data_IF_491235576160
#
_entry.id   IF_491235576160
#
_cell.length_a   1.000
_cell.length_b   1.000
_cell.length_c   1.000
_cell.angle_alpha   90.00
_cell.angle_beta   90.00
_cell.angle_gamma   90.00
#
_symmetry.space_group_name_H-M   'P 1'
#
loop_
_entity.id
_entity.type
_entity.pdbx_description
1 polymer ?
#
# COMPACT_ATOMS: atom_id res chain seq x y z
N UNK A 1 -7.64 -36.61 -0.19
CA UNK A 1 -9.20 -36.24 -0.62
C UNK A 1 -9.48 -35.65 0.65
N UNK A 2 -10.46 -34.45 0.58
CA UNK A 2 -11.15 -34.04 1.17
C UNK A 2 -11.21 -32.74 0.47
N UNK A 3 -12.19 -32.45 -0.35
CA UNK A 3 -12.54 -31.29 -0.89
C UNK A 3 -13.44 -30.66 -0.14
N UNK A 4 -13.14 -29.62 0.53
CA UNK A 4 -13.74 -28.35 1.31
C UNK A 4 -14.60 -27.82 0.00
N UNK A 5 -15.30 -28.28 -0.44
CA UNK A 5 -17.00 -26.97 -0.91
C UNK A 5 -17.35 -26.81 -0.38
N UNK A 6 -16.99 -24.97 0.15
CA UNK A 6 -17.62 -24.02 0.87
C UNK A 6 -18.45 -23.92 0.02
N UNK A 7 -19.76 -24.46 0.03
CA UNK A 7 -21.30 -24.48 -0.61
C UNK A 7 -21.57 -23.20 0.62
N UNK A 8 -21.32 -22.06 -0.07
CA UNK A 8 -22.23 -20.61 0.24
C UNK A 8 -23.35 -21.16 0.44
N UNK A 9 -23.90 -21.78 1.51
CA UNK A 9 -25.66 -22.18 1.68
C UNK A 9 -26.65 -21.08 2.08
N UNK A 10 -27.10 -20.47 0.85
CA UNK A 10 -28.08 -19.01 1.31
C UNK A 10 -29.50 -19.29 2.09
N UNK A 11 -29.09 -20.93 2.37
CA UNK A 11 -30.58 -21.03 3.36
C UNK A 11 -30.29 -21.06 5.17
N UNK A 12 -28.77 -20.19 5.17
CA UNK A 12 -28.47 -20.35 6.93
C UNK A 12 -28.29 -18.51 7.24
N UNK A 13 -29.08 -17.83 6.60
CA UNK A 13 -28.79 -16.05 6.74
C UNK A 13 -30.02 -15.53 7.67
N UNK A 14 -29.17 -14.76 8.18
CA UNK A 14 -30.06 -13.44 8.73
C UNK A 14 -30.02 -12.24 8.03
N UNK A 15 -30.68 -12.28 6.49
CA UNK A 15 -30.32 -11.39 5.99
C UNK A 15 -31.75 -10.67 5.74
N UNK A 16 -31.44 -9.74 5.94
CA UNK A 16 -32.68 -8.32 5.62
C UNK A 16 -32.55 -8.40 3.90
N UNK A 17 -33.50 -9.29 3.23
CA UNK A 17 -33.92 -9.60 2.24
C UNK A 17 -34.31 -8.51 1.47
N UNK A 18 -35.61 -7.64 2.25
CA UNK A 18 -35.82 -6.42 1.95
C UNK A 18 -34.57 -5.47 1.08
N UNK A 19 -33.42 -5.17 2.30
CA UNK A 19 -32.26 -4.12 2.07
C UNK A 19 -31.88 -4.44 0.50
N UNK A 20 -31.25 -5.68 0.70
CA UNK A 20 -30.75 -6.43 -0.28
C UNK A 20 -31.48 -5.93 -1.67
N UNK A 21 -32.42 -6.12 -1.72
CA UNK A 21 -33.51 -6.11 -2.86
C UNK A 21 -33.68 -4.65 -3.19
N UNK A 22 -33.98 -3.72 -2.28
CA UNK A 22 -33.89 -2.28 -2.53
C UNK A 22 -32.57 -2.02 -3.03
N UNK A 23 -31.38 -2.55 -2.66
CA UNK A 23 -29.91 -1.86 -3.45
C UNK A 23 -30.14 -1.96 -4.58
N UNK A 24 -30.42 -3.81 -5.20
CA UNK A 24 -29.83 -3.94 -6.14
C UNK A 24 -30.93 -3.74 -7.24
N UNK A 25 -32.29 -3.13 -6.56
CA UNK A 25 -33.24 -1.77 -7.63
C UNK A 25 -32.73 -1.39 -7.93
N UNK A 26 -31.96 -0.27 -7.07
CA UNK A 26 -31.40 1.05 -7.57
C UNK A 26 -30.58 1.25 -8.42
N UNK A 27 -29.83 0.17 -8.82
CA UNK A 27 -28.87 -0.15 -9.74
C UNK A 27 -29.87 -0.36 -11.47
N UNK A 28 -29.01 0.27 -12.31
CA UNK A 28 -29.29 0.72 -13.71
C UNK A 28 -29.54 -0.89 -14.59
N UNK A 29 -30.39 -1.12 -15.37
CA UNK A 29 -30.93 -2.70 -15.76
C UNK A 29 -29.49 -3.18 -16.67
N UNK A 30 -28.92 -2.56 -16.93
CA UNK A 30 -27.38 -3.22 -17.51
C UNK A 30 -26.73 -3.72 -16.58
N UNK A 31 -26.46 -3.01 -15.14
CA UNK A 31 -25.55 -3.39 -13.82
C UNK A 31 -26.34 -4.31 -13.77
N UNK A 32 -27.67 -4.41 -13.09
CA UNK A 32 -28.50 -5.33 -12.69
C UNK A 32 -28.64 -6.58 -13.58
N UNK A 33 -28.83 -6.53 -14.78
CA UNK A 33 -28.12 -7.64 -15.75
C UNK A 33 -26.85 -8.67 -15.69
N UNK A 34 -26.07 -8.03 -15.39
CA UNK A 34 -24.56 -8.62 -15.42
C UNK A 34 -24.64 -8.86 -14.18
N UNK A 35 -25.38 -8.96 -12.91
CA UNK A 35 -25.48 -9.18 -11.41
C UNK A 35 -25.75 -10.54 -11.29
N UNK A 36 -27.34 -10.47 -12.09
CA UNK A 36 -28.12 -11.23 -11.59
C UNK A 36 -27.66 -13.03 -12.24
N UNK A 37 -26.82 -13.62 -12.74
CA UNK A 37 -26.38 -14.71 -12.65
C UNK A 37 -25.04 -14.88 -11.63
N UNK A 38 -24.71 -13.71 -10.87
CA UNK A 38 -23.68 -13.65 -10.02
C UNK A 38 -24.47 -13.86 -8.72
N UNK A 39 -25.33 -13.50 -8.32
CA UNK A 39 -26.02 -12.75 -6.93
C UNK A 39 -27.42 -13.77 -6.81
N UNK A 40 -28.11 -14.29 -7.79
CA UNK A 40 -29.60 -15.02 -7.96
C UNK A 40 -29.39 -16.38 -8.33
N UNK A 41 -28.44 -16.66 -8.46
CA UNK A 41 -28.33 -18.32 -8.76
C UNK A 41 -28.17 -19.12 -7.74
N UNK A 42 -29.20 -19.81 -7.05
CA UNK A 42 -29.09 -20.79 -5.79
C UNK A 42 -27.98 -21.87 -5.86
N UNK A 43 -27.92 -22.04 -7.11
CA UNK A 43 -26.62 -23.53 -7.30
C UNK A 43 -25.25 -23.41 -7.85
N UNK A 44 -25.22 -22.40 -8.37
CA UNK A 44 -23.75 -21.41 -8.59
C UNK A 44 -22.81 -21.06 -7.17
N UNK A 45 -21.46 -21.44 -7.24
CA UNK A 45 -20.65 -20.83 -6.54
C UNK A 45 -20.62 -19.18 -7.38
N UNK A 46 -20.69 -18.58 -6.36
CA UNK A 46 -21.17 -16.82 -6.67
C UNK A 46 -18.69 -16.40 -7.25
N UNK A 47 -18.50 -17.15 -6.65
CA UNK A 47 -16.83 -16.61 -6.53
C UNK A 47 -16.15 -17.40 -8.13
N UNK A 48 -16.75 -18.26 -8.24
CA UNK A 48 -16.20 -19.34 -9.82
C UNK A 48 -17.02 -18.60 -10.86
N UNK A 49 -18.33 -18.04 -10.55
CA UNK A 49 -19.18 -17.53 -11.85
C UNK A 49 -18.49 -15.76 -11.89
N UNK A 50 -18.19 -15.23 -11.04
CA UNK A 50 -17.24 -13.38 -10.76
C UNK A 50 -15.97 -14.24 -11.63
N UNK A 51 -15.20 -15.32 -11.42
CA UNK A 51 -14.26 -15.59 -11.55
C UNK A 51 -13.98 -15.48 -13.39
N UNK A 52 -15.41 -16.14 -13.70
CA UNK A 52 -15.59 -16.94 -15.04
C UNK A 52 -15.46 -15.04 -15.85
N UNK A 53 -16.58 -14.07 -14.98
CA UNK A 53 -16.88 -13.31 -15.25
C UNK A 53 -15.97 -12.09 -15.66
N UNK A 54 -14.64 -12.10 -14.74
CA UNK A 54 -13.73 -11.41 -14.50
C UNK A 54 -12.85 -11.39 -15.87
N UNK A 55 -13.19 -12.84 -16.42
CA UNK A 55 -12.00 -13.33 -17.44
C UNK A 55 -12.67 -13.26 -18.65
N UNK A 56 -14.34 -13.21 -18.58
CA UNK A 56 -14.79 -12.79 -19.89
C UNK A 56 -15.08 -11.29 -20.51
N UNK A 57 -15.46 -10.83 -19.62
CA UNK A 57 -15.70 -8.83 -19.85
C UNK A 57 -14.86 -8.39 -19.60
N UNK A 58 -15.20 -7.45 -20.83
CA UNK A 58 -14.04 -6.13 -20.86
C UNK A 58 -13.98 -5.76 -19.61
N UNK A 59 -12.71 -4.39 -19.04
CA UNK A 59 -12.54 -3.84 -17.90
C UNK A 59 -13.66 -2.94 -17.88
N UNK A 60 -14.07 -2.37 -18.59
CA UNK A 60 -15.09 -1.07 -18.57
C UNK A 60 -16.75 -1.78 -17.63
N UNK A 61 -17.30 -2.82 -18.21
CA UNK A 61 -17.81 -3.57 -17.56
C UNK A 61 -17.65 -4.29 -15.74
N UNK A 62 -16.61 -4.50 -16.36
CA UNK A 62 -15.89 -5.01 -14.68
C UNK A 62 -16.30 -4.09 -13.89
N UNK A 63 -15.67 -2.51 -14.25
CA UNK A 63 -15.96 -1.43 -13.16
C UNK A 63 -17.30 -1.37 -13.01
N UNK A 64 -18.24 -1.61 -13.63
CA UNK A 64 -19.77 -1.56 -13.34
C UNK A 64 -19.90 -2.63 -12.50
N UNK A 65 -19.37 -4.14 -12.60
CA UNK A 65 -19.60 -4.61 -11.90
C UNK A 65 -19.30 -4.56 -10.34
N UNK A 66 -18.00 -3.99 -10.02
CA UNK A 66 -17.39 -4.09 -9.22
C UNK A 66 -18.36 -2.49 -8.34
N UNK A 67 -18.03 -1.91 -8.47
CA UNK A 67 -19.55 -0.43 -8.05
C UNK A 67 -20.76 -0.64 -7.77
N UNK A 68 -21.41 -1.69 -8.44
CA UNK A 68 -22.31 -2.20 -8.53
C UNK A 68 -22.46 -3.74 -7.24
N UNK A 69 -21.21 -4.40 -6.97
CA UNK A 69 -21.26 -5.06 -5.66
C UNK A 69 -20.94 -4.71 -4.34
N UNK A 70 -20.51 -3.34 -4.70
CA UNK A 70 -20.00 -2.50 -3.42
C UNK A 70 -21.04 -1.84 -2.88
N UNK A 71 -21.99 -1.57 -3.88
CA UNK A 71 -23.79 -1.02 -2.96
C UNK A 71 -24.60 -2.57 -2.23
N UNK A 72 -24.12 -3.20 -2.48
CA UNK A 72 -25.08 -4.38 -2.06
C UNK A 72 -24.42 -4.92 -0.98
N UNK A 73 -24.56 -4.08 0.34
CA UNK A 73 -24.46 -4.50 1.50
C UNK A 73 -24.72 -5.84 1.65
N UNK A 74 -23.85 -6.97 2.05
CA UNK A 74 -23.85 -7.78 2.85
C UNK A 74 -22.50 -8.35 3.27
N UNK A 75 -22.35 -8.07 5.02
CA UNK A 75 -21.30 -8.16 6.08
C UNK A 75 -21.24 -9.60 5.82
N UNK A 76 -21.86 -10.41 5.78
CA UNK A 76 -21.44 -12.09 5.36
C UNK A 76 -20.76 -12.76 4.29
N UNK A 77 -21.08 -11.81 3.79
CA UNK A 77 -21.00 -11.91 1.83
C UNK A 77 -20.35 -11.18 1.10
N UNK A 78 -19.51 -10.22 1.53
CA UNK A 78 -18.61 -9.39 0.65
C UNK A 78 -17.73 -9.99 -0.55
N UNK A 79 -18.51 -10.32 -1.88
CA UNK A 79 -17.77 -10.98 -2.88
C UNK A 79 -16.38 -10.23 -2.93
N UNK A 80 -16.29 -8.84 -3.17
CA UNK A 80 -15.47 -8.09 -3.74
C UNK A 80 -15.26 -7.26 -2.52
N UNK A 81 -13.90 -6.56 -2.04
CA UNK A 81 -13.73 -6.03 -1.20
C UNK A 81 -13.79 -4.44 -1.48
N UNK A 82 -14.17 -3.39 -0.41
CA UNK A 82 -14.40 -1.65 -0.98
C UNK A 82 -13.38 -0.97 -1.20
N UNK A 83 -13.71 -0.31 -2.22
CA UNK A 83 -12.65 0.82 -2.80
C UNK A 83 -11.73 1.23 -1.51
N UNK A 84 -12.80 2.10 -0.69
CA UNK A 84 -12.40 2.96 0.78
C UNK A 84 -13.37 1.89 1.75
N UNK A 85 -12.40 1.32 2.24
CA UNK A 85 -12.71 -0.02 3.50
C UNK A 85 -13.17 0.86 4.96
N UNK A 86 -14.40 1.00 5.21
CA UNK A 86 -14.59 1.61 6.76
C UNK A 86 -13.96 0.65 7.94
N UNK A 87 -13.07 -0.16 7.71
CA UNK A 87 -13.16 -1.58 8.15
C UNK A 87 -11.41 -1.49 8.14
N UNK A 88 -10.31 -1.83 9.15
CA UNK A 88 -8.89 -1.88 8.56
C UNK A 88 -8.91 -3.41 8.02
N UNK A 89 -8.77 -3.65 6.83
CA UNK A 89 -8.17 -4.68 6.25
C UNK A 89 -6.96 -5.59 6.40
N UNK A 90 -6.73 -5.72 7.91
CA UNK A 90 -5.44 -6.80 7.92
C UNK A 90 -5.34 -7.90 8.33
N UNK A 91 -6.89 -8.37 8.08
CA UNK A 91 -6.78 -9.65 7.96
C UNK A 91 -7.41 -10.31 6.64
N UNK A 92 -6.99 -11.40 6.32
CA UNK A 92 -7.40 -12.44 5.14
C UNK A 92 -8.99 -12.82 4.91
N UNK A 93 -9.67 -12.30 5.40
CA UNK A 93 -11.32 -12.27 5.17
C UNK A 93 -12.19 -12.57 4.18
N UNK A 94 -11.65 -12.36 3.16
CA UNK A 94 -12.16 -12.44 1.36
C UNK A 94 -11.95 -13.39 0.93
N UNK A 95 -12.75 -14.15 0.37
CA UNK A 95 -12.39 -15.12 -0.61
C UNK A 95 -11.64 -14.64 -1.83
N UNK A 96 -10.28 -14.91 -1.95
CA UNK A 96 -9.36 -14.26 -3.20
C UNK A 96 -9.71 -14.91 -4.21
N UNK A 97 -10.16 -13.92 -4.99
CA UNK A 97 -10.67 -14.28 -6.46
C UNK A 97 -9.14 -14.32 -7.39
N UNK A 98 -9.30 -15.37 -8.42
CA UNK A 98 -8.14 -15.76 -9.09
C UNK A 98 -7.37 -14.23 -10.09
N UNK A 99 -6.39 -13.78 -10.14
CA UNK A 99 -6.09 -12.75 -10.70
C UNK A 99 -6.14 -13.13 -12.91
N UNK A 100 -6.73 -12.09 -12.62
CA UNK A 100 -7.23 -11.59 -14.34
C UNK A 100 -5.99 -11.15 -15.49
N UNK A 101 -5.38 -11.03 -16.46
CA UNK A 101 -4.77 -10.50 -17.36
C UNK A 101 -3.87 -9.31 -16.56
N UNK A 102 -2.77 -8.79 -16.63
CA UNK A 102 -2.27 -7.51 -15.71
C UNK A 102 -2.80 -6.11 -16.53
N UNK A 103 -2.42 -6.41 -17.84
CA UNK A 103 -3.16 -4.93 -18.30
C UNK A 103 -4.56 -4.81 -17.88
N UNK A 104 -5.23 -6.19 -18.03
CA UNK A 104 -7.10 -5.77 -17.75
C UNK A 104 -7.14 -5.28 -15.89
N UNK A 105 -5.82 -5.83 -15.41
CA UNK A 105 -6.36 -5.32 -13.90
C UNK A 105 -5.95 -3.92 -13.48
N UNK A 106 -4.58 -3.86 -14.45
CA UNK A 106 -4.16 -2.59 -14.27
C UNK A 106 -5.46 -1.23 -15.00
N UNK A 107 -6.37 -1.35 -15.91
CA UNK A 107 -7.04 -0.50 -16.31
C UNK A 107 -8.79 -0.51 -15.65
N UNK A 108 -8.51 -1.51 -14.73
CA UNK A 108 -9.67 -1.27 -13.92
C UNK A 108 -9.68 -0.41 -12.49
N UNK A 109 -8.43 -0.53 -12.12
CA UNK A 109 -7.90 0.35 -10.68
C UNK A 109 -7.89 1.63 -11.75
N UNK A 110 -7.26 2.20 -12.80
CA UNK A 110 -7.44 3.68 -13.35
C UNK A 110 -8.45 3.99 -13.73
N UNK A 111 -9.47 2.92 -14.15
CA UNK A 111 -11.06 3.27 -14.29
C UNK A 111 -11.49 3.82 -13.18
N UNK A 112 -11.52 3.26 -11.47
CA UNK A 112 -11.99 3.30 -10.80
C UNK A 112 -11.21 4.23 -10.28
N UNK A 113 -10.11 4.92 -10.39
CA UNK A 113 -9.03 5.97 -9.71
C UNK A 113 -9.65 7.31 -10.46
N UNK A 114 -9.73 7.11 -11.86
CA UNK A 114 -11.04 8.21 -12.44
C UNK A 114 -12.03 8.57 -12.33
N UNK A 115 -12.78 7.75 -11.78
CA UNK A 115 -14.28 8.07 -11.22
C UNK A 115 -14.13 8.67 -9.51
N UNK A 116 -13.57 7.93 -9.00
CA UNK A 116 -13.14 8.63 -7.50
C UNK A 116 -12.13 9.91 -7.34
N UNK A 117 -11.40 10.33 -8.99
CA UNK A 117 -10.73 11.38 -8.49
C UNK A 117 -10.71 12.28 -7.51
N UNK A 118 -11.56 13.24 -7.45
CA UNK A 118 -12.14 14.21 -6.56
C UNK A 118 -11.51 13.77 -5.23
N UNK A 119 -12.19 12.82 -4.40
CA UNK A 119 -11.91 11.85 -3.28
C UNK A 119 -10.68 11.18 -3.10
N UNK A 120 -9.51 11.09 -4.20
CA UNK A 120 -8.12 10.33 -4.18
C UNK A 120 -7.69 11.87 -3.60
N UNK A 121 -7.92 12.89 -4.57
CA UNK A 121 -7.55 14.09 -4.58
C UNK A 121 -7.46 15.27 -3.14
N UNK A 122 -8.54 15.04 -2.74
CA UNK A 122 -8.98 15.41 -1.32
C UNK A 122 -7.73 14.50 -0.25
N UNK A 123 -7.84 13.08 -0.24
CA UNK A 123 -7.34 12.30 0.52
C UNK A 123 -5.58 12.84 0.83
N UNK A 124 -5.03 12.99 -0.45
CA UNK A 124 -3.81 13.19 -0.77
C UNK A 124 -3.08 14.83 -0.16
N UNK A 125 -4.12 15.57 -0.16
CA UNK A 125 -4.46 17.10 0.25
C UNK A 125 -4.39 17.02 1.85
N UNK A 126 -5.01 16.16 2.47
CA UNK A 126 -5.36 15.85 4.05
C UNK A 126 -3.96 14.79 4.32
N UNK A 127 -3.29 14.43 3.58
CA UNK A 127 -1.84 13.85 3.80
C UNK A 127 -0.54 14.49 3.73
N UNK A 128 -0.78 15.23 3.09
CA UNK A 128 0.29 16.48 2.85
C UNK A 128 0.64 17.48 4.29
N UNK A 129 -1.29 17.77 4.68
CA UNK A 129 -1.62 18.20 6.02
C UNK A 129 -0.70 17.66 7.14
N UNK A 130 -0.72 16.56 7.37
CA UNK A 130 -0.91 15.63 8.30
C UNK A 130 0.93 15.08 8.30
N UNK A 131 1.54 15.17 6.82
CA UNK A 131 3.26 15.16 7.46
C UNK A 131 3.62 16.76 8.17
N UNK A 132 3.22 17.70 7.70
CA UNK A 132 3.12 18.97 8.74
C UNK A 132 3.47 18.85 10.12
N UNK A 133 1.90 18.34 10.33
CA UNK A 133 1.63 18.02 12.00
C UNK A 133 2.90 16.88 12.37
N UNK A 134 3.03 15.92 11.99
CA UNK A 134 4.05 14.48 11.93
C UNK A 134 5.95 15.19 12.32
N UNK A 135 6.29 16.19 11.09
CA UNK A 135 7.48 16.90 11.53
C UNK A 135 7.43 17.89 12.22
N UNK A 136 6.32 18.65 12.69
CA UNK A 136 6.26 19.50 13.42
C UNK A 136 6.32 19.19 15.11
N UNK A 137 6.12 17.29 15.21
CA UNK A 137 5.71 16.93 16.29
C UNK A 137 4.41 17.26 16.80
N UNK A 138 3.41 17.99 16.34
CA UNK A 138 2.09 18.25 16.70
C UNK A 138 1.37 16.86 16.84
N UNK A 139 2.07 15.41 17.41
CA UNK A 139 1.03 14.49 17.63
C UNK A 139 -0.42 14.25 17.71
N UNK A 140 -1.06 15.10 18.91
CA UNK A 140 -2.34 14.81 19.22
C UNK A 140 -2.57 15.59 18.10
N UNK A 141 -2.37 16.73 17.49
CA UNK A 141 -3.40 17.07 16.11
C UNK A 141 -3.06 15.93 14.72
N UNK A 142 -1.94 15.08 14.87
CA UNK A 142 -2.04 14.28 13.82
C UNK A 142 -2.73 13.67 14.19
N UNK A 143 -3.25 13.02 15.81
CA UNK A 143 -4.05 12.18 15.86
C UNK A 143 -5.41 12.16 15.37
N UNK A 144 -6.66 13.65 15.70
CA UNK A 144 -7.74 13.86 15.57
C UNK A 144 -7.61 14.01 13.85
N UNK A 145 -6.44 14.28 12.97
CA UNK A 145 -6.23 14.47 11.70
C UNK A 145 -6.23 13.10 10.80
N UNK A 146 -5.91 12.03 11.72
CA UNK A 146 -5.61 10.26 11.02
C UNK A 146 -7.52 10.00 11.26
N UNK A 147 -7.97 10.59 12.38
CA UNK A 147 -9.37 10.02 13.19
C UNK A 147 -9.99 10.47 11.58
N UNK A 148 -10.06 12.10 11.62
CA UNK A 148 -11.20 12.55 10.12
C UNK A 148 -10.77 11.49 8.66
N UNK A 149 -9.30 11.74 8.65
CA UNK A 149 -8.98 10.66 7.20
C UNK A 149 -9.85 9.42 7.11
N UNK A 150 -9.16 8.55 8.32
CA UNK A 150 -9.80 7.45 8.35
C UNK A 150 -11.41 7.59 8.00
N UNK A 151 -11.94 8.25 8.94
CA UNK A 151 -13.60 8.46 8.66
C UNK A 151 -13.97 9.19 7.58
N UNK A 152 -13.48 10.14 6.44
CA UNK A 152 -14.04 10.31 5.45
C UNK A 152 -13.37 9.38 4.33
N UNK A 153 -11.85 8.68 4.31
CA UNK A 153 -11.33 8.23 2.97
C UNK A 153 -11.55 6.77 3.49
N UNK A 154 -11.59 6.28 4.21
CA UNK A 154 -11.44 5.29 5.26
C UNK A 154 -10.06 4.03 5.41
N UNK A 155 -10.02 3.01 5.30
CA UNK A 155 -8.60 2.45 5.42
C UNK A 155 -7.76 2.53 4.17
N UNK A 156 -6.88 2.53 4.46
CA UNK A 156 -5.83 1.83 3.74
C UNK A 156 -4.14 1.63 4.30
N UNK A 157 -3.52 0.59 3.91
CA UNK A 157 -2.12 -0.02 4.55
C UNK A 157 -1.47 1.55 4.03
N UNK A 158 -1.60 2.22 3.25
CA UNK A 158 -0.89 3.87 3.19
C UNK A 158 -0.97 4.57 4.26
N UNK A 159 -2.10 4.93 5.05
CA UNK A 159 -2.85 5.53 6.38
C UNK A 159 -2.23 4.65 7.74
N UNK A 160 -2.19 3.27 7.39
CA UNK A 160 -1.69 2.62 8.51
C UNK A 160 0.07 2.67 8.71
N UNK A 161 0.04 2.77 7.81
CA UNK A 161 2.10 3.70 7.90
C UNK A 161 2.46 4.58 8.89
N UNK A 162 1.33 5.62 8.56
CA UNK A 162 1.15 7.09 9.27
C UNK A 162 0.84 6.79 10.90
N UNK A 163 -0.30 5.92 10.96
CA UNK A 163 -0.84 5.56 12.34
C UNK A 163 0.46 4.92 12.88
N UNK A 164 1.23 3.91 12.42
CA UNK A 164 2.32 3.24 13.47
C UNK A 164 3.45 4.45 13.28
N UNK A 165 3.68 4.47 12.67
CA UNK A 165 4.91 6.24 12.62
C UNK A 165 4.76 7.09 13.73
N UNK A 166 3.20 7.58 13.94
CA UNK A 166 2.94 8.30 14.98
C UNK A 166 2.81 7.96 16.27
N UNK A 167 3.10 6.76 16.44
CA UNK A 167 2.70 5.97 17.47
C UNK A 167 4.26 6.13 18.10
N UNK A 168 5.32 5.35 16.67
CA UNK A 168 6.78 4.87 17.43
C UNK A 168 7.32 6.75 17.73
N UNK A 169 7.15 7.84 17.26
CA UNK A 169 7.51 9.08 16.85
C UNK A 169 7.24 10.01 18.71
N UNK A 170 6.18 9.29 18.65
CA UNK A 170 5.95 9.77 20.16
C UNK A 170 6.21 9.41 21.14
N UNK A 171 6.55 7.87 21.28
CA UNK A 171 7.22 7.42 22.80
C UNK A 171 6.47 7.33 23.92
N UNK A 172 4.70 6.83 23.24
CA UNK A 172 4.10 7.27 24.54
C UNK A 172 4.32 8.37 25.35
N UNK A 173 4.37 9.55 24.90
CA UNK A 173 4.56 10.83 25.72
C UNK A 173 3.37 11.84 25.74
N UNK A 174 2.14 11.14 24.44
CA UNK A 174 0.96 12.19 24.25
C UNK A 174 0.17 10.83 24.53
N UNK A 175 -0.73 11.21 25.02
CA UNK A 175 -2.64 9.87 24.73
C UNK A 175 -2.85 10.31 23.40
N UNK A 176 -2.90 9.19 22.78
CA UNK A 176 -3.35 9.41 20.77
C UNK A 176 -4.73 7.93 21.35
N UNK A 177 -5.90 9.14 21.48
CA UNK A 177 -6.59 8.57 21.42
C UNK A 177 -6.94 7.38 20.55
N UNK A 178 -7.17 7.86 19.39
CA UNK A 178 -7.54 7.34 17.93
C UNK A 178 -6.52 6.43 17.78
N UNK A 179 -5.39 6.68 17.78
CA UNK A 179 -4.18 5.66 17.41
C UNK A 179 -4.02 4.59 18.26
N UNK A 180 -4.50 4.68 19.63
CA UNK A 180 -4.17 3.49 20.32
C UNK A 180 -5.92 2.32 20.38
N UNK A 181 -6.62 3.28 20.70
CA UNK A 181 -8.06 2.61 19.61
C UNK A 181 -7.79 1.45 18.22
N UNK A 182 -7.65 2.08 17.42
CA UNK A 182 -7.23 1.25 16.38
C UNK A 182 -5.98 0.31 16.79
N UNK A 183 -4.54 0.11 16.99
CA UNK A 183 -4.22 -0.75 17.40
C UNK A 183 -5.03 -1.71 17.88
N UNK A 184 -5.69 -1.63 19.64
CA UNK A 184 -5.97 -2.06 19.99
C UNK A 184 -7.48 -2.93 19.50
N UNK A 185 -7.94 -2.08 18.99
CA UNK A 185 -8.89 -3.38 17.68
C UNK A 185 -8.53 -4.18 17.10
N UNK A 186 -7.12 -4.25 16.16
CA UNK A 186 -7.25 -4.98 15.09
C UNK A 186 -5.87 -5.42 15.34
N UNK A 187 -4.96 -5.04 16.62
CA UNK A 187 -3.96 -5.83 16.84
C UNK A 187 -4.14 -6.57 18.52
N UNK A 188 -5.54 -6.65 19.00
CA UNK A 188 -5.68 -6.74 20.29
C UNK A 188 -4.50 -8.09 20.65
N UNK A 189 -4.49 -8.92 19.98
CA UNK A 189 -3.42 -10.22 20.61
C UNK A 189 -1.85 -9.96 20.28
N UNK A 190 -1.46 -9.23 19.75
CA UNK A 190 -0.44 -8.58 19.17
C UNK A 190 0.48 -9.52 17.94
N UNK A 191 -0.52 -10.41 17.40
CA UNK A 191 -0.32 -11.31 16.87
C UNK A 191 -0.90 -11.00 15.16
N UNK A 192 -1.39 -9.71 15.04
CA UNK A 192 -1.74 -9.47 13.62
C UNK A 192 -0.21 -9.42 12.89
N UNK A 193 -0.32 -10.18 11.40
CA UNK A 193 1.45 -10.11 11.03
C UNK A 193 1.45 -8.67 10.30
N UNK A 194 0.61 -7.96 9.90
CA UNK A 194 0.52 -6.74 8.84
C UNK A 194 0.85 -5.76 9.49
N UNK A 195 0.59 -5.56 11.36
CA UNK A 195 0.47 -4.43 12.11
C UNK A 195 2.13 -4.89 12.58
N UNK A 196 2.10 -6.14 13.00
CA UNK A 196 2.94 -6.29 14.01
C UNK A 196 4.84 -5.90 13.17
N UNK A 197 4.97 -6.84 11.76
CA UNK A 197 5.93 -6.26 10.94
C UNK A 197 5.91 -5.33 10.77
N UNK A 198 4.86 -4.33 10.28
CA UNK A 198 5.45 -2.74 9.98
C UNK A 198 5.76 -1.89 11.77
N UNK A 199 5.57 -2.63 12.47
CA UNK A 199 5.17 -1.73 14.10
C UNK A 199 6.90 -1.95 13.91
N UNK A 200 7.44 -3.61 14.09
CA UNK A 200 8.70 -3.73 14.12
C UNK A 200 9.95 -3.14 13.31
N UNK A 201 8.92 -3.10 11.89
CA UNK A 201 10.01 -1.88 10.64
C UNK A 201 10.53 -0.51 11.54
N UNK A 202 9.55 0.05 12.42
CA UNK A 202 9.77 1.38 12.91
C UNK A 202 10.46 1.01 14.28
N UNK A 203 10.91 -0.03 14.53
CA UNK A 203 11.63 0.38 16.51
C UNK A 203 12.81 0.27 16.14
N UNK A 204 13.48 1.17 16.63
CA UNK A 204 15.09 1.78 16.73
C UNK A 204 16.06 0.81 17.07
N UNK A 205 15.19 -0.37 18.10
CA UNK A 205 15.93 -1.46 18.28
C UNK A 205 16.18 -2.50 17.64
N UNK A 206 15.45 -2.71 16.31
CA UNK A 206 15.24 -3.61 15.43
C UNK A 206 16.91 -3.57 14.77
N UNK A 207 17.22 -4.95 14.61
CA UNK A 207 17.66 -4.92 12.91
C UNK A 207 16.80 -4.98 11.84
N UNK A 208 17.03 -3.66 10.73
CA UNK A 208 15.77 -3.86 10.16
C UNK A 208 16.13 -4.68 8.56
N UNK A 209 17.64 -5.21 8.58
CA UNK A 209 17.82 -6.43 7.51
C UNK A 209 17.64 -8.13 7.78
N UNK A 210 17.51 -8.11 9.57
CA UNK A 210 17.51 -9.25 9.93
C UNK A 210 15.71 -9.52 9.68
N UNK A 211 14.87 -8.32 10.36
CA UNK A 211 13.66 -8.32 10.23
C UNK A 211 13.11 -8.67 8.85
N UNK A 212 13.59 -7.53 7.45
CA UNK A 212 13.16 -7.82 6.61
C UNK A 212 13.58 -9.33 5.82
N UNK A 213 14.58 -10.09 6.23
CA UNK A 213 14.68 -11.60 6.01
C UNK A 213 13.96 -12.15 6.47
N UNK A 214 13.32 -11.82 7.77
CA UNK A 214 12.30 -12.77 8.41
C UNK A 214 10.82 -12.85 7.84
N UNK A 215 10.85 -11.96 7.66
CA UNK A 215 9.00 -11.22 7.14
C UNK A 215 9.15 -12.01 5.59
N UNK A 216 10.00 -11.54 4.71
CA UNK A 216 10.06 -12.09 3.38
C UNK A 216 10.15 -13.74 3.07
N UNK A 217 10.89 -14.52 4.08
CA UNK A 217 10.94 -15.85 4.40
C UNK A 217 9.92 -16.19 4.88
N UNK A 218 8.86 -15.82 5.63
CA UNK A 218 8.18 -16.50 6.11
C UNK A 218 7.11 -17.10 5.24
N UNK A 219 7.18 -17.99 5.89
CA UNK A 219 5.74 -19.20 5.40
C UNK A 219 4.61 -18.80 5.70
N UNK A 220 3.34 -18.23 4.95
CA UNK A 220 2.31 -17.53 4.94
C UNK A 220 1.13 -18.55 4.26
N UNK A 221 0.43 -18.66 4.91
CA UNK A 221 -1.36 -19.40 4.72
C UNK A 221 -1.80 -18.32 3.53
N UNK A 222 -1.46 -17.25 3.80
CA UNK A 222 -2.39 -16.23 3.06
C UNK A 222 -1.89 -15.48 1.99
N UNK A 223 -1.36 -15.31 1.02
CA UNK A 223 -0.78 -14.35 0.40
C UNK A 223 -1.28 -13.46 0.49
N UNK A 224 -2.25 -13.16 0.78
CA UNK A 224 -2.96 -11.58 1.47
C UNK A 224 -2.01 -11.32 2.34
N UNK A 225 -2.02 -11.81 3.16
CA UNK A 225 -1.28 -11.53 4.27
C UNK A 225 0.32 -11.42 4.31
N UNK A 226 1.03 -11.93 3.27
CA UNK A 226 1.93 -12.22 2.90
C UNK A 226 2.48 -11.18 2.45
N UNK A 227 1.76 -10.44 1.11
CA UNK A 227 1.91 -9.81 0.41
C UNK A 227 1.74 -8.41 1.05
N UNK A 228 1.24 -8.32 1.72
CA UNK A 228 0.76 -7.30 2.00
C UNK A 228 1.92 -6.54 3.59
N UNK A 229 2.69 -7.76 4.48
CA UNK A 229 3.28 -7.75 5.28
C UNK A 229 4.64 -6.82 4.80
N UNK A 230 4.87 -7.44 3.08
CA UNK A 230 5.83 -7.01 2.68
C UNK A 230 6.29 -5.57 2.52
N UNK A 231 4.76 -4.94 2.37
CA UNK A 231 4.81 -3.68 2.02
C UNK A 231 5.59 -2.39 2.63
N UNK A 232 6.55 -2.46 3.92
CA UNK A 232 7.85 -1.68 4.66
C UNK A 232 9.07 -1.97 3.32
N UNK A 233 8.86 -2.40 2.77
CA UNK A 233 10.08 -3.19 1.51
C UNK A 233 9.68 -2.53 0.48
N UNK A 234 10.20 -2.03 -0.64
CA UNK A 234 10.14 -1.80 -1.94
C UNK A 234 9.09 -3.01 -2.34
N UNK A 235 8.05 -2.34 -3.05
CA UNK A 235 7.00 -2.94 -4.06
C UNK A 235 7.75 -4.02 -4.76
N UNK A 236 8.62 -4.53 -5.54
CA UNK A 236 9.18 -5.35 -6.43
C UNK A 236 10.61 -5.79 -6.53
N UNK A 237 10.35 -6.96 -5.39
CA UNK A 237 11.84 -7.74 -5.60
C UNK A 237 11.57 -8.97 -6.54
N UNK A 238 10.58 -9.26 -7.45
CA UNK A 238 10.35 -10.22 -8.37
C UNK A 238 10.16 -9.43 -9.91
N UNK A 239 10.63 -10.36 -10.85
CA UNK A 239 10.69 -10.03 -12.22
C UNK A 239 9.59 -10.56 -12.39
N UNK A 240 8.93 -11.79 -12.10
CA UNK A 240 7.84 -12.37 -12.17
C UNK A 240 6.46 -11.68 -12.51
N UNK A 241 5.48 -11.46 -14.24
CA UNK A 241 4.36 -10.83 -14.09
C UNK A 241 3.54 -11.46 -13.45
N UNK A 242 3.36 -13.14 -12.87
CA UNK A 242 2.37 -13.46 -12.27
C UNK A 242 2.89 -13.15 -10.72
N UNK A 243 3.87 -12.61 -10.37
CA UNK A 243 3.95 -12.57 -9.09
C UNK A 243 3.47 -11.28 -8.66
N UNK A 244 3.71 -10.20 -9.34
CA UNK A 244 3.24 -8.91 -9.55
C UNK A 244 2.02 -8.44 -9.43
N UNK A 245 1.25 -9.32 -10.63
CA UNK A 245 -0.05 -9.06 -10.24
C UNK A 245 -0.86 -9.62 -9.21
N UNK A 246 -0.71 -10.74 -8.44
CA UNK A 246 -0.81 -11.05 -7.46
C UNK A 246 -0.45 -10.37 -6.54
N UNK A 247 0.31 -9.50 -6.15
CA UNK A 247 0.80 -8.24 -5.50
C UNK A 247 0.07 -7.01 -5.68
N UNK A 248 -0.10 -6.99 -7.30
CA UNK A 248 -1.32 -5.76 -7.29
C UNK A 248 -2.63 -6.12 -6.70
N UNK A 249 -3.04 -7.89 -7.13
CA UNK A 249 -4.56 -7.61 -6.61
C UNK A 249 -4.48 -8.06 -4.99
N UNK A 250 -3.52 -8.01 -3.96
CA UNK A 250 -3.54 -7.67 -2.61
C UNK A 250 -3.81 -7.02 -2.16
N UNK A 251 -2.99 -5.87 -2.73
CA UNK A 251 -2.94 -4.30 -2.59
C UNK A 251 -4.13 -3.70 -2.77
N UNK A 252 -5.31 -3.74 -4.39
CA UNK A 252 -6.55 -3.65 -4.45
C UNK A 252 -7.69 -4.49 -3.58
N UNK A 253 -7.12 -5.51 -3.06
CA UNK A 253 -7.71 -6.02 -2.15
C UNK A 253 -7.88 -5.21 -0.86
N UNK A 254 -6.33 -4.73 -0.59
CA UNK A 254 -6.91 -4.22 0.97
C UNK A 254 -7.69 -2.35 1.20
N UNK A 255 -7.20 -1.85 -0.33
CA UNK A 255 -7.91 -0.59 -0.89
C UNK A 255 -7.67 0.12 -2.02
N UNK A 256 -8.57 0.84 -3.09
CA UNK A 256 -8.14 1.38 -4.22
C UNK A 256 -6.43 2.20 -3.75
N UNK A 257 -6.46 2.66 -2.92
CA UNK A 257 -5.42 3.73 -2.62
C UNK A 257 -4.04 3.03 -2.96
N UNK A 258 -4.21 1.33 -1.87
CA UNK A 258 -2.73 1.11 -1.49
C UNK A 258 -2.66 0.38 -3.15
N UNK A 259 -3.88 -0.24 -4.30
CA UNK A 259 -3.44 -0.95 -5.55
C UNK A 259 -3.34 0.65 -6.27
N UNK A 260 -3.34 1.76 -5.75
CA UNK A 260 -3.24 2.60 -7.09
C UNK A 260 -1.38 3.55 -6.71
N UNK A 261 -1.19 3.16 -5.25
CA UNK A 261 0.38 3.29 -4.75
C UNK A 261 0.75 2.48 -5.39
N UNK A 262 0.73 0.98 -5.26
CA UNK A 262 1.24 -0.11 -5.71
C UNK A 262 2.02 0.53 -7.51
N UNK A 263 0.37 0.66 -8.00
CA UNK A 263 1.02 1.12 -9.51
C UNK A 263 2.16 1.79 -9.42
N UNK A 264 1.65 3.26 -9.20
CA UNK A 264 2.58 4.38 -9.08
C UNK A 264 4.30 3.93 -8.75
N UNK A 265 4.68 3.19 -7.83
CA UNK A 265 5.64 3.12 -7.27
C UNK A 265 6.30 1.82 -8.09
N UNK A 266 5.45 1.60 -9.22
CA UNK A 266 6.35 0.39 -10.23
C UNK A 266 6.11 0.34 -11.51
N UNK A 267 5.40 1.65 -12.19
CA UNK A 267 5.36 2.08 -12.85
C UNK A 267 6.82 2.01 -13.85
N UNK A 268 7.97 2.58 -13.70
CA UNK A 268 9.27 2.40 -14.55
C UNK A 268 9.93 1.12 -14.90
N UNK A 269 8.97 0.17 -13.99
CA UNK A 269 9.32 -1.03 -14.11
C UNK A 269 8.42 -2.07 -15.02
N UNK A 270 7.04 -1.66 -14.81
CA UNK A 270 6.02 -2.12 -15.60
C UNK A 270 6.00 -1.57 -17.05
N UNK A 271 6.37 -0.58 -17.13
CA UNK A 271 6.68 0.02 -18.38
C UNK A 271 5.31 0.39 -19.11
N UNK A 272 4.42 0.85 -18.29
CA UNK A 272 3.43 1.42 -18.76
C UNK A 272 2.84 2.57 -19.16
N UNK A 273 3.30 2.79 -20.52
CA UNK A 273 3.09 4.36 -20.71
C UNK A 273 1.77 4.43 -21.36
N UNK A 274 0.74 4.02 -21.18
CA UNK A 274 -0.49 4.15 -20.84
C UNK A 274 -1.22 4.88 -19.21
N UNK A 275 0.04 5.19 -18.01
CA UNK A 275 -0.77 5.53 -17.28
C UNK A 275 0.00 6.89 -16.67
N UNK A 276 -0.37 7.91 -17.67
CA UNK A 276 -0.30 9.02 -17.38
C UNK A 276 -1.50 9.46 -16.52
N UNK A 277 -2.49 8.84 -17.22
CA UNK A 277 -3.80 8.74 -16.22
C UNK A 277 -3.36 9.14 -14.41
N UNK A 278 -2.95 7.69 -14.15
CA UNK A 278 -2.46 7.51 -12.89
C UNK A 278 -1.39 8.45 -12.19
N UNK A 279 -0.32 8.62 -12.98
CA UNK A 279 0.36 9.52 -12.66
C UNK A 279 -0.15 11.36 -11.77
N UNK A 280 -1.27 11.73 -13.09
CA UNK A 280 -2.14 12.49 -12.07
C UNK A 280 -3.22 12.50 -11.40
N UNK A 281 -3.35 11.34 -11.26
CA UNK A 281 -4.22 10.58 -9.68
C UNK A 281 -3.44 10.96 -8.44
N UNK A 282 -2.12 10.48 -8.86
CA UNK A 282 -1.89 10.41 -7.69
C UNK A 282 -0.04 10.87 -7.06
N UNK A 283 -0.21 12.19 -7.45
CA UNK A 283 0.71 13.22 -6.95
C UNK A 283 0.13 14.42 -5.82
N UNK A 284 0.52 14.70 -4.86
CA UNK A 284 0.60 16.09 -3.97
C UNK A 284 1.47 16.43 -5.06
N UNK A 285 0.89 17.73 -6.04
CA UNK A 285 1.23 18.76 -6.51
C UNK A 285 1.88 19.88 -5.54
N UNK A 286 3.55 20.01 -5.43
CA UNK A 286 3.48 20.84 -4.70
C UNK A 286 3.56 20.58 -3.32
N UNK A 287 4.12 19.39 -2.97
CA UNK A 287 4.37 18.69 -1.40
C UNK A 287 4.90 19.97 -0.39
N UNK A 288 4.04 19.91 0.53
CA UNK A 288 4.43 20.88 1.35
C UNK A 288 5.98 20.91 2.32
N UNK A 289 6.40 19.46 2.48
CA UNK A 289 7.29 18.71 2.62
C UNK A 289 8.36 18.06 1.72
N UNK A 290 10.01 18.60 1.67
CA UNK A 290 10.65 17.49 0.82
C UNK A 290 11.38 16.71 1.60
N UNK A 291 12.57 15.84 1.25
CA UNK A 291 13.45 15.16 1.50
C UNK A 291 13.82 16.18 2.57
N UNK A 292 14.78 17.61 2.41
CA UNK A 292 15.13 17.96 3.47
C UNK A 292 14.83 17.93 4.50
N UNK A 293 13.70 18.50 4.26
CA UNK A 293 12.34 18.41 5.90
C UNK A 293 12.87 17.81 6.30
N UNK A 294 12.43 16.56 5.98
CA UNK A 294 12.57 15.14 6.71
C UNK A 294 14.21 14.71 7.12
N UNK A 295 15.17 15.08 6.49
CA UNK A 295 16.30 15.18 6.88
C UNK A 295 16.55 15.66 8.24
N UNK A 296 16.53 17.10 7.64
CA UNK A 296 16.70 17.99 9.52
C UNK A 296 16.04 17.37 10.64
N UNK A 297 14.37 16.91 9.93
CA UNK A 297 13.96 16.43 11.07
C UNK A 297 14.64 14.89 11.96
N UNK A 298 15.21 14.28 11.11
CA UNK A 298 15.54 13.34 12.05
C UNK A 298 17.04 12.90 12.06
N UNK A 299 17.82 14.18 11.61
CA UNK A 299 18.95 14.84 12.31
C UNK A 299 18.92 15.35 13.25
N UNK A 300 17.97 16.37 13.86
CA UNK A 300 17.62 16.84 14.99
C UNK A 300 17.06 16.15 16.10
N UNK A 301 17.09 15.25 15.85
CA UNK A 301 15.91 13.63 16.64
C UNK A 301 16.87 12.63 17.22
N UNK A 302 18.07 12.42 16.50
CA UNK A 302 18.52 11.56 16.47
C UNK A 302 20.18 10.98 16.00
N UNK A 303 20.47 12.63 15.71
CA UNK A 303 21.98 12.94 15.57
C UNK A 303 22.43 11.27 14.99
N UNK A 304 23.57 10.59 15.50
CA UNK A 304 24.28 9.91 15.38
C UNK A 304 23.31 8.34 14.29
N UNK A 305 22.65 8.46 14.63
CA UNK A 305 21.61 7.22 14.29
C UNK A 305 20.43 7.72 13.21
N UNK A 306 20.55 8.76 12.77
CA UNK A 306 19.47 9.24 12.31
C UNK A 306 19.11 9.22 10.53
N UNK A 307 19.95 8.38 9.73
CA UNK A 307 19.80 8.08 8.54
C UNK A 307 19.37 6.46 8.65
N UNK A 308 19.91 5.96 9.71
CA UNK A 308 19.52 4.20 9.96
C UNK A 308 18.14 4.34 10.44
N UNK A 309 17.33 5.35 11.24
CA UNK A 309 16.40 5.29 11.87
C UNK A 309 15.45 5.71 10.43
N UNK A 310 15.70 6.96 9.82
CA UNK A 310 15.16 7.27 8.59
C UNK A 310 15.03 6.48 7.42
N UNK A 311 16.26 5.14 7.52
CA UNK A 311 15.75 4.30 6.37
C UNK A 311 14.63 3.27 6.59
N UNK A 312 14.77 2.52 8.36
CA UNK A 312 13.56 2.54 8.90
C UNK A 312 12.29 2.91 8.77
N UNK A 313 12.23 4.27 8.86
CA UNK A 313 10.60 5.00 8.98
C UNK A 313 10.29 5.35 7.80
N UNK A 314 11.05 5.08 6.34
CA UNK A 314 11.09 6.02 5.00
C UNK A 314 9.55 5.44 4.25
N UNK A 315 9.50 4.32 5.00
CA UNK A 315 8.26 3.72 3.98
C UNK A 315 7.10 4.17 4.56
N UNK A 316 6.91 4.78 5.44
CA UNK A 316 5.75 5.82 5.73
C UNK A 316 5.34 7.09 4.80
N UNK A 317 6.69 7.48 4.21
CA UNK A 317 6.97 8.65 3.18
C UNK A 317 7.14 8.51 1.88
N UNK A 318 6.54 7.43 1.15
CA UNK A 318 6.59 7.01 -0.04
C UNK A 318 5.99 7.95 -0.92
N UNK A 319 5.05 9.07 -0.78
CA UNK A 319 4.44 9.75 -1.21
C UNK A 319 5.20 10.56 -1.89
N UNK A 320 5.94 10.85 -1.30
CA UNK A 320 7.14 12.06 -1.66
C UNK A 320 8.52 11.34 -2.57
N UNK A 321 8.41 11.70 -3.39
CA UNK A 321 9.27 11.00 -4.80
C UNK A 321 10.83 10.90 -5.13
N UNK A 322 11.26 11.39 -4.07
CA UNK A 322 12.52 11.32 -3.49
C UNK A 322 12.60 10.30 -2.54
N UNK A 323 11.89 9.83 -1.96
CA UNK A 323 11.99 8.64 -1.02
C UNK A 323 11.87 7.48 -1.73
N UNK A 324 10.98 7.55 -2.45
CA UNK A 324 11.15 6.23 -3.17
C UNK A 324 12.59 6.06 -3.81
N UNK A 325 13.00 7.29 -4.56
CA UNK A 325 14.47 6.82 -5.34
C UNK A 325 15.47 6.92 -4.66
N UNK A 326 15.49 7.41 -3.10
CA UNK A 326 16.43 7.26 -2.29
C UNK A 326 16.17 5.18 -1.85
N UNK A 327 14.60 4.77 -1.67
CA UNK A 327 14.52 3.47 -1.13
C UNK A 327 14.86 2.34 -2.04
N UNK A 328 14.88 2.77 -3.47
CA UNK A 328 15.09 1.77 -4.69
C UNK A 328 16.94 1.65 -4.50
N UNK A 329 17.42 2.85 -4.28
CA UNK A 329 18.96 2.56 -3.93
C UNK A 329 19.30 1.62 -3.04
N UNK A 330 18.72 2.12 -1.94
CA UNK A 330 18.99 1.58 -0.53
C UNK A 330 19.11 -0.25 -0.62
N UNK A 331 17.42 -0.27 -0.83
CA UNK A 331 17.10 -1.86 -0.58
C UNK A 331 17.54 -2.84 -1.50
N UNK A 332 18.07 -2.17 -3.10
CA UNK A 332 18.99 -3.20 -3.54
C UNK A 332 20.41 -2.79 -3.34
N UNK A 333 20.85 -2.13 -2.48
CA UNK A 333 22.81 -2.74 -2.24
C UNK A 333 22.44 -3.39 -0.59
N UNK A 334 21.49 -3.05 -0.05
CA UNK A 334 21.09 -4.35 1.02
C UNK A 334 20.29 -5.65 0.69
N UNK A 335 19.99 -5.86 -0.74
CA UNK A 335 19.51 -7.02 -0.77
C UNK A 335 20.42 -7.91 -1.20
N UNK A 336 20.61 -9.41 -0.80
CA UNK A 336 21.60 -10.31 -0.93
C UNK A 336 21.75 -11.39 -2.03
N UNK A 337 20.65 -11.19 -2.76
CA UNK A 337 20.37 -11.25 -4.26
C UNK A 337 21.91 -11.07 -5.10
N UNK A 338 23.14 -11.06 -4.34
CA UNK A 338 24.20 -11.17 -5.35
C UNK A 338 23.98 -12.36 -6.44
N UNK A 339 23.09 -11.53 -7.72
CA UNK A 339 23.18 -12.73 -8.50
C UNK A 339 22.88 -11.49 -9.46
N UNK A 340 24.33 -11.36 -10.15
CA UNK A 340 24.58 -9.84 -10.90
C UNK A 340 23.48 -9.17 -11.58
N UNK A 341 22.92 -8.52 -10.29
CA UNK A 341 21.51 -7.55 -10.37
C UNK A 341 22.15 -6.70 -11.44
N UNK A 342 21.21 -6.26 -12.66
CA UNK A 342 20.91 -5.93 -13.40
C UNK A 342 20.90 -4.63 -12.89
N UNK A 343 21.39 -3.70 -12.78
CA UNK A 343 21.59 -2.44 -11.95
C UNK A 343 21.29 -1.61 -13.36
N UNK A 344 21.37 -2.30 -14.64
CA UNK A 344 21.00 -1.76 -16.03
C UNK A 344 19.96 -1.00 -16.13
N UNK A 345 18.93 -1.79 -15.78
CA UNK A 345 17.27 -1.24 -15.93
C UNK A 345 17.39 0.03 -14.82
N UNK A 346 17.97 -0.09 -13.49
CA UNK A 346 17.71 1.54 -12.41
C UNK A 346 18.70 2.24 -12.52
N UNK A 347 19.84 1.72 -13.17
CA UNK A 347 20.86 2.62 -13.60
C UNK A 347 20.97 3.96 -13.93
N UNK A 348 19.98 4.30 -14.49
CA UNK A 348 19.63 5.83 -14.68
C UNK A 348 18.99 6.31 -13.88
N UNK A 349 17.96 6.04 -12.97
CA UNK A 349 17.84 6.55 -12.06
C UNK A 349 18.85 6.81 -10.87
N UNK A 350 19.65 5.50 -10.77
CA UNK A 350 21.15 5.53 -9.67
C UNK A 350 21.92 6.65 -10.23
N UNK A 351 22.30 6.65 -11.46
CA UNK A 351 22.85 7.85 -11.88
C UNK A 351 22.87 9.30 -11.87
N UNK A 352 21.49 9.81 -11.83
CA UNK A 352 20.77 10.71 -11.26
C UNK A 352 21.23 11.45 -10.00
N UNK A 353 21.50 10.44 -9.06
CA UNK A 353 22.18 10.40 -7.49
C UNK A 353 23.68 10.30 -7.46
N UNK A 354 23.93 9.40 -8.06
CA UNK A 354 25.73 9.60 -7.79
C UNK A 354 26.16 10.19 -8.24
N UNK A 355 27.10 11.20 -7.62
CA UNK A 355 28.05 11.95 -8.22
C UNK A 355 28.88 11.55 -9.26
N UNK A 356 29.16 12.24 -10.52
CA UNK A 356 30.33 11.74 -11.64
C UNK A 356 31.46 11.40 -11.32
N UNK A 357 32.37 10.92 -10.16
CA UNK A 357 33.49 11.28 -9.43
C UNK A 357 34.15 10.23 -10.17
N UNK A 358 35.76 10.30 -11.02
CA UNK A 358 37.15 9.54 -10.79
C UNK A 358 37.14 8.78 -9.44
N UNK A 359 38.32 7.66 -10.13
CA UNK A 359 38.75 6.90 -9.17
C UNK A 359 39.97 7.70 -7.96
N UNK A 360 40.39 8.75 -8.53
CA UNK A 360 41.05 9.76 -7.62
C UNK A 360 40.34 10.69 -6.97
N UNK A 361 38.72 10.79 -7.54
CA UNK A 361 38.20 11.90 -6.84
C UNK A 361 37.42 11.32 -5.79
N UNK A 362 37.28 10.46 -5.77
CA UNK A 362 36.31 9.33 -4.91
C UNK A 362 37.03 9.67 -2.96
N UNK A 363 38.70 9.55 -3.61
CA UNK A 363 39.57 9.87 -1.95
C UNK A 363 39.47 10.71 -1.53
N UNK A 364 39.23 12.06 -2.27
CA UNK A 364 38.85 13.27 -1.56
C UNK A 364 37.62 14.20 -2.08
N UNK A 365 36.69 13.34 -2.26
CA UNK A 365 35.32 14.09 -2.49
C UNK A 365 34.46 13.76 -0.96
N UNK A 366 34.42 14.82 -0.98
CA UNK A 366 33.12 15.19 0.38
C UNK A 366 31.51 14.70 0.28
N UNK A 367 31.45 14.68 -0.64
CA UNK A 367 29.90 13.97 -1.13
C UNK A 367 30.34 13.42 -2.66
N UNK A 368 29.10 12.04 -2.36
CA UNK A 368 29.21 10.50 -3.17
C UNK A 368 27.94 10.89 -4.12
N UNK A 369 27.19 11.70 -3.82
CA UNK A 369 25.88 12.14 -4.26
C UNK A 369 25.57 13.65 -5.09
N UNK A 370 25.30 13.83 -5.91
CA UNK A 370 24.87 15.09 -7.01
C UNK A 370 24.02 15.58 -6.55
N UNK A 371 23.33 15.67 -5.39
CA UNK A 371 22.49 16.37 -4.29
C UNK A 371 23.28 17.15 -3.00
N UNK A 372 23.62 18.17 -2.97
CA UNK A 372 23.72 19.38 -1.83
C UNK A 372 23.42 18.89 -0.79
N UNK A 373 24.41 17.83 0.47
CA UNK A 373 24.46 17.81 1.58
C UNK A 373 23.09 18.21 2.16
N UNK A 374 22.32 16.96 2.73
CA UNK A 374 22.10 17.04 4.20
C UNK A 374 22.20 15.37 4.61
N UNK A 375 21.84 14.27 3.96
CA UNK A 375 22.24 13.15 4.09
C UNK A 375 23.08 12.75 4.50
N UNK A 376 24.38 13.25 3.85
CA UNK A 376 25.80 12.56 3.20
C UNK A 376 26.58 12.76 4.79
N UNK A 377 26.49 13.19 5.51
CA UNK A 377 27.11 13.07 6.41
C UNK A 377 27.39 11.89 7.32
N UNK A 378 26.77 10.78 6.78
CA UNK A 378 27.03 9.47 6.96
C UNK A 378 28.02 8.50 5.69
N UNK A 379 29.20 8.84 6.10
CA UNK A 379 30.13 7.95 5.50
C UNK A 379 31.48 8.45 6.30
N UNK A 380 31.35 8.13 7.82
CA UNK A 380 32.48 7.61 8.37
C UNK A 380 32.42 6.57 8.84
N UNK A 381 31.85 5.47 8.26
CA UNK A 381 32.04 3.93 8.54
C UNK A 381 32.68 3.24 7.67
N UNK A 382 34.42 3.59 7.16
CA UNK A 382 35.60 2.95 7.37
C UNK A 382 36.92 3.47 8.21
N UNK A 383 36.96 3.24 8.75
CA UNK A 383 38.24 2.51 9.29
C UNK A 383 38.13 1.20 9.98
#
# INVERSE_FOLDING_TARGET
MNTNTNHFNIKKMTINQSEFLQNFKKLDVASRNLLRPILFDPNQDQIKVLNKFRKLYQYKDLVKIYNALTKIEDYERKVIPDHFPTTAQVYDDFQRLKCIEFKKQVKIVELLALQNKNKLNDFFKKIDGLNKLIITKKYKESDSEIEKIYQKFGYSHFLLRKILLIKELNNDKNNLNFVQKFISEYNSTGRNLIISSLQQCYQIDIDYLGLKKSIINRHEKSLFCKHISEIPFTYLQSHNLEEINEKLLSNIQSSLIDGLFFLKYNNNFLNLKDLDTIENVISIENPSIDLNDLAKFYINNYETDSEDIFYKHSSAWYEIDDIYKYRILNDNFYSESMGKIEIKERLHIINEWIANLSLDELSISQSLTKHNRSLAKVKNCLY
#
